data_IF_164548919725
#
_entry.id   IF_164548919725
#
_cell.length_a   1.000
_cell.length_b   1.000
_cell.length_c   1.000
_cell.angle_alpha   90.00
_cell.angle_beta   90.00
_cell.angle_gamma   90.00
#
_symmetry.space_group_name_H-M   'P 1'
#
loop_
_entity.id
_entity.type
_entity.pdbx_description
1 polymer ?
#
# COMPACT_ATOMS: atom_id res chain seq x y z
N UNK A 1 27.55 12.54 -6.65
CA UNK A 1 27.74 13.80 -7.62
C UNK A 1 26.96 13.61 -8.80
N UNK A 2 25.86 14.56 -8.89
CA UNK A 2 24.67 14.38 -10.60
C UNK A 2 25.71 14.08 -11.60
N UNK A 3 25.72 13.07 -12.08
CA UNK A 3 26.27 13.23 -13.49
C UNK A 3 26.08 14.36 -14.12
N UNK A 4 27.34 14.52 -14.86
CA UNK A 4 27.07 15.99 -15.70
C UNK A 4 26.65 16.23 -17.03
N UNK A 5 26.10 15.04 -17.55
CA UNK A 5 25.88 15.25 -18.87
C UNK A 5 24.30 15.00 -18.99
N UNK A 6 23.30 15.23 -17.67
CA UNK A 6 21.79 15.59 -17.88
C UNK A 6 21.70 16.95 -16.55
N UNK A 7 20.78 17.61 -17.05
CA UNK A 7 20.37 18.67 -16.23
C UNK A 7 20.10 18.85 -15.15
N UNK A 8 19.87 19.42 -13.80
CA UNK A 8 20.10 19.66 -12.40
C UNK A 8 18.50 18.62 -11.73
N UNK A 9 18.06 17.66 -12.52
CA UNK A 9 16.75 16.68 -12.35
C UNK A 9 17.09 15.26 -12.47
N UNK A 10 16.52 14.30 -11.51
CA UNK A 10 16.86 13.04 -11.40
C UNK A 10 15.74 12.79 -11.83
N UNK A 11 15.69 11.68 -12.37
CA UNK A 11 14.44 11.06 -13.03
C UNK A 11 14.40 9.36 -12.82
N UNK A 12 13.36 8.34 -12.20
CA UNK A 12 13.91 7.03 -11.69
C UNK A 12 13.48 6.04 -12.91
N UNK A 13 12.95 6.86 -13.77
CA UNK A 13 12.21 5.20 -14.60
C UNK A 13 12.26 6.23 -16.27
N UNK A 14 13.16 7.33 -16.50
CA UNK A 14 13.42 7.65 -17.80
C UNK A 14 14.59 7.26 -18.60
N UNK A 15 14.47 6.06 -19.63
CA UNK A 15 15.49 5.73 -20.70
C UNK A 15 15.44 6.73 -21.63
N UNK A 16 16.44 6.93 -22.32
CA UNK A 16 16.88 7.54 -23.09
C UNK A 16 16.63 6.83 -24.41
N UNK A 17 15.92 7.38 -25.36
CA UNK A 17 15.27 6.22 -26.23
C UNK A 17 16.46 6.55 -27.42
N UNK A 18 16.93 7.40 -27.94
CA UNK A 18 18.32 7.96 -28.93
C UNK A 18 19.48 7.10 -28.43
N UNK A 19 19.67 6.78 -27.47
CA UNK A 19 21.17 6.31 -26.90
C UNK A 19 20.66 4.71 -27.22
N UNK A 20 19.52 4.13 -26.99
CA UNK A 20 19.22 2.77 -27.54
C UNK A 20 18.98 2.37 -29.01
N UNK A 21 18.82 3.50 -29.53
CA UNK A 21 18.90 3.49 -30.62
C UNK A 21 20.29 3.44 -31.38
N UNK A 22 20.89 4.06 -31.17
CA UNK A 22 22.21 4.52 -31.08
C UNK A 22 23.37 2.99 -30.66
N UNK A 23 22.76 2.05 -29.88
CA UNK A 23 23.61 0.83 -29.58
C UNK A 23 22.66 -0.50 -30.09
N UNK A 24 21.48 -0.10 -31.16
CA UNK A 24 21.09 -1.29 -31.84
C UNK A 24 20.09 -2.33 -31.13
N UNK A 25 19.61 -1.20 -30.08
CA UNK A 25 18.73 -2.49 -29.06
C UNK A 25 17.05 -2.35 -29.06
N UNK A 26 16.78 -1.62 -30.29
CA UNK A 26 15.36 -0.52 -30.27
C UNK A 26 14.06 -2.12 -29.73
N UNK A 27 14.56 -2.71 -30.57
CA UNK A 27 13.93 -4.02 -30.82
C UNK A 27 13.42 -4.80 -29.62
N UNK A 28 14.57 -5.00 -28.77
CA UNK A 28 14.73 -5.81 -27.62
C UNK A 28 13.68 -5.03 -26.47
N UNK A 29 13.88 -3.57 -26.71
CA UNK A 29 13.50 -2.54 -25.68
C UNK A 29 11.58 -2.39 -25.62
N UNK A 30 11.76 -2.40 -27.44
CA UNK A 30 10.60 -1.99 -27.75
C UNK A 30 9.11 -3.63 -27.00
N UNK A 31 10.08 -4.96 -27.55
CA UNK A 31 9.14 -5.86 -26.84
C UNK A 31 8.87 -5.59 -25.43
N UNK A 32 9.98 -5.45 -24.72
CA UNK A 32 10.07 -4.85 -23.23
C UNK A 32 9.13 -4.21 -23.05
N UNK A 33 9.13 -2.93 -23.68
CA UNK A 33 8.09 -2.44 -23.14
C UNK A 33 6.64 -2.34 -23.51
N UNK A 34 6.40 -3.50 -24.49
CA UNK A 34 4.97 -3.62 -24.80
C UNK A 34 4.45 -4.73 -23.41
N UNK A 35 5.96 -5.67 -23.32
CA UNK A 35 5.19 -6.71 -22.08
C UNK A 35 5.25 -5.55 -21.01
N UNK A 36 5.85 -4.62 -20.60
CA UNK A 36 5.61 -3.87 -19.54
C UNK A 36 3.45 -3.23 -19.38
N UNK A 37 3.82 -2.35 -20.52
CA UNK A 37 2.06 -2.53 -21.15
C UNK A 37 0.86 -3.70 -21.27
N UNK A 38 1.37 -4.64 -21.62
CA UNK A 38 0.49 -5.78 -20.51
C UNK A 38 0.30 -6.03 -19.46
N UNK A 39 1.23 -5.83 -18.75
CA UNK A 39 1.55 -6.08 -16.96
C UNK A 39 0.63 -4.63 -16.33
N UNK A 40 0.68 -3.60 -17.00
CA UNK A 40 0.30 -2.55 -16.09
C UNK A 40 -0.92 -2.76 -16.48
N UNK A 41 -1.83 -3.21 -17.61
CA UNK A 41 -3.33 -3.31 -17.73
C UNK A 41 -3.55 -4.39 -16.69
N UNK A 42 -3.00 -5.80 -16.23
CA UNK A 42 -3.43 -6.18 -15.13
C UNK A 42 -3.23 -5.43 -13.92
N UNK A 43 -2.87 -5.30 -13.64
CA UNK A 43 -2.73 -4.31 -12.58
C UNK A 43 -3.58 -3.72 -12.33
N UNK A 44 -4.35 -2.85 -13.36
CA UNK A 44 -5.67 -1.87 -13.18
C UNK A 44 -6.32 -2.76 -12.94
N UNK A 45 -6.86 -4.04 -13.82
CA UNK A 45 -8.07 -4.36 -13.13
C UNK A 45 -7.91 -5.32 -11.85
N UNK A 46 -6.65 -5.63 -11.18
CA UNK A 46 -6.50 -6.03 -9.83
C UNK A 46 -7.05 -4.78 -9.05
N UNK A 47 -6.59 -3.78 -9.14
CA UNK A 47 -6.39 -2.50 -8.39
C UNK A 47 -8.08 -2.34 -8.49
N UNK A 48 -8.97 -2.27 -9.94
CA UNK A 48 -10.48 -1.97 -9.46
C UNK A 48 -11.01 -3.23 -8.81
N UNK A 49 -10.68 -4.62 -8.72
CA UNK A 49 -11.32 -5.30 -8.11
C UNK A 49 -11.01 -5.45 -6.51
N UNK A 50 -9.43 -4.91 -6.17
CA UNK A 50 -9.73 -4.56 -5.02
C UNK A 50 -10.32 -3.26 -4.47
N UNK A 51 -10.34 -2.01 -4.95
CA UNK A 51 -11.22 -1.15 -4.79
C UNK A 51 -12.92 -1.84 -4.38
N UNK A 52 -13.27 -2.63 -5.00
CA UNK A 52 -14.29 -3.05 -4.95
C UNK A 52 -14.25 -3.58 -3.59
N UNK A 53 -13.42 -4.54 -3.34
CA UNK A 53 -13.39 -5.31 -2.23
C UNK A 53 -13.39 -4.39 -0.74
N UNK A 54 -12.40 -3.41 -0.98
CA UNK A 54 -12.49 -1.75 -0.24
C UNK A 54 -13.49 -1.43 0.59
N UNK A 55 -14.86 -1.71 -0.46
CA UNK A 55 -15.65 -0.55 -0.28
C UNK A 55 -16.85 -1.38 0.28
N UNK A 56 -17.00 -2.42 -0.23
CA UNK A 56 -18.38 -2.82 -0.27
C UNK A 56 -18.26 -4.08 1.09
N UNK A 57 -16.36 -5.12 1.13
CA UNK A 57 -16.29 -5.43 2.29
C UNK A 57 -15.48 -5.32 3.24
N UNK A 58 -16.25 -4.83 4.26
CA UNK A 58 -15.37 -4.36 5.62
C UNK A 58 -15.16 -5.15 6.15
N UNK A 59 -13.25 -5.46 5.94
CA UNK A 59 -12.76 -6.68 6.70
C UNK A 59 -11.41 -5.86 7.54
N UNK A 60 -11.71 -4.61 7.40
CA UNK A 60 -10.64 -3.87 8.31
C UNK A 60 -11.06 -3.02 9.33
N UNK A 61 -10.51 -2.29 9.67
CA UNK A 61 -10.55 -0.95 10.88
C UNK A 61 -11.09 0.16 9.43
N UNK A 62 -12.03 0.94 10.02
CA UNK A 62 -12.22 1.64 9.20
C UNK A 62 -11.13 3.00 9.32
N UNK A 63 -10.66 3.29 9.96
CA UNK A 63 -9.24 4.19 9.81
C UNK A 63 -7.84 3.82 8.99
N UNK A 64 -7.54 2.46 8.93
CA UNK A 64 -6.36 1.21 8.26
C UNK A 64 -7.46 1.83 6.89
N UNK A 65 -8.26 0.93 6.96
CA UNK A 65 -8.95 1.08 5.45
C UNK A 65 -9.14 2.41 4.59
N UNK A 66 -9.30 3.59 4.86
CA UNK A 66 -9.10 4.66 4.43
C UNK A 66 -7.79 4.75 4.24
N UNK A 67 -6.47 4.59 5.00
CA UNK A 67 -5.67 4.51 4.36
C UNK A 67 -4.97 4.21 3.61
N UNK A 68 -5.44 2.85 3.35
CA UNK A 68 -4.79 1.78 1.91
C UNK A 68 -5.36 2.21 0.67
N UNK A 69 -6.81 2.69 1.07
CA UNK A 69 -7.65 3.26 -0.84
C UNK A 69 -6.81 4.77 -0.54
N UNK A 70 -6.77 5.67 0.06
CA UNK A 70 -5.73 6.39 -0.62
C UNK A 70 -4.07 6.40 -0.81
N UNK A 71 -3.23 4.95 -0.33
CA UNK A 71 -2.49 4.44 -0.84
C UNK A 71 -2.73 3.99 -2.41
N UNK A 72 -3.68 3.35 -2.53
CA UNK A 72 -4.53 2.96 -3.22
C UNK A 72 -4.50 3.43 -4.85
N UNK A 73 -5.29 4.89 -4.32
CA UNK A 73 -5.50 6.07 -5.28
C UNK A 73 -4.42 6.67 -5.87
N UNK A 74 -2.99 6.89 -4.53
CA UNK A 74 -1.72 7.00 -5.07
C UNK A 74 -1.08 6.71 -6.28
N UNK A 75 -1.10 4.90 -5.83
CA UNK A 75 -0.94 3.85 -6.64
C UNK A 75 -1.40 3.87 -8.15
N UNK A 76 -2.82 4.11 -8.22
CA UNK A 76 -3.24 4.41 -9.65
C UNK A 76 -2.86 5.67 -10.09
N UNK A 77 -2.87 6.65 -9.56
CA UNK A 77 -2.10 8.02 -10.49
C UNK A 77 -0.73 7.55 -10.92
N UNK A 78 0.15 6.61 -10.00
CA UNK A 78 1.38 6.74 -10.23
C UNK A 78 1.53 5.45 -11.63
N UNK A 79 0.37 4.27 -11.52
CA UNK A 79 0.81 3.68 -13.31
C UNK A 79 -0.01 4.57 -14.10
N UNK A 80 -0.82 5.20 -13.66
CA UNK A 80 -1.32 6.06 -15.05
C UNK A 80 -0.11 7.25 -16.06
N UNK A 81 0.67 7.63 -14.75
CA UNK A 81 1.59 8.15 -15.31
C UNK A 81 2.92 7.64 -15.80
N UNK A 82 3.26 6.03 -15.16
CA UNK A 82 4.21 5.31 -16.47
C UNK A 82 3.61 4.68 -17.81
N UNK A 83 2.48 4.67 -17.93
CA UNK A 83 1.57 4.54 -18.95
C UNK A 83 1.81 6.19 -20.10
N UNK A 84 1.78 7.10 -19.95
CA UNK A 84 2.01 8.03 -19.99
C UNK A 84 3.69 8.26 -20.59
N UNK A 85 4.41 8.09 -19.47
CA UNK A 85 5.80 8.00 -20.33
C UNK A 85 6.37 6.13 -20.98
N UNK A 86 5.67 5.76 -20.98
CA UNK A 86 5.61 4.21 -21.66
C UNK A 86 5.42 4.67 -22.98
N UNK A 87 4.34 5.39 -23.37
CA UNK A 87 3.58 6.21 -24.65
C UNK A 87 4.51 6.86 -25.46
N UNK A 88 5.46 7.91 -24.71
CA UNK A 88 6.41 8.59 -25.37
C UNK A 88 7.79 7.63 -25.80
N UNK A 89 8.37 6.50 -24.65
CA UNK A 89 9.06 6.04 -25.06
C UNK A 89 9.06 5.06 -26.33
N UNK A 90 7.72 4.58 -26.70
CA UNK A 90 7.54 4.08 -27.84
C UNK A 90 7.55 4.96 -29.42
N UNK A 91 8.15 5.95 -29.31
CA UNK A 91 8.03 7.17 -29.87
C UNK A 91 6.70 7.50 -30.50
N UNK A 92 5.78 7.81 -29.50
CA UNK A 92 4.97 8.64 -30.01
C UNK A 92 5.53 10.21 -29.54
N UNK A 93 6.30 11.07 -30.36
CA UNK A 93 6.10 12.20 -30.09
C UNK A 93 5.41 13.07 -29.54
N UNK A 94 5.29 13.61 -28.48
CA UNK A 94 4.36 14.59 -27.99
C UNK A 94 4.72 16.21 -28.18
N UNK A 95 3.77 16.93 -28.64
CA UNK A 95 3.81 17.71 -28.62
C UNK A 95 3.53 18.80 -28.14
N UNK A 96 4.28 20.03 -28.29
CA UNK A 96 5.08 21.06 -27.03
C UNK A 96 4.49 20.89 -25.54
N UNK A 97 2.97 21.20 -25.66
CA UNK A 97 2.08 21.26 -24.20
C UNK A 97 2.42 19.60 -23.81
N UNK A 98 2.23 18.48 -24.87
CA UNK A 98 2.22 17.05 -24.38
C UNK A 98 3.63 16.55 -23.74
N UNK A 99 4.59 17.60 -23.68
CA UNK A 99 6.02 17.38 -23.38
C UNK A 99 5.69 17.70 -22.08
N UNK A 100 5.32 18.84 -21.67
CA UNK A 100 4.64 18.99 -20.32
C UNK A 100 4.52 18.29 -19.17
N UNK A 101 3.23 17.43 -19.89
CA UNK A 101 2.53 16.18 -19.18
C UNK A 101 3.53 15.49 -19.17
N UNK A 102 4.51 14.94 -19.70
CA UNK A 102 5.63 14.16 -19.73
C UNK A 102 6.33 14.04 -18.55
N UNK A 103 6.74 15.24 -18.39
CA UNK A 103 7.80 15.78 -17.18
C UNK A 103 6.43 15.41 -15.75
N UNK A 104 5.25 16.44 -15.59
CA UNK A 104 4.48 16.31 -14.76
C UNK A 104 4.24 14.49 -14.53
N UNK A 105 4.42 14.01 -15.14
CA UNK A 105 3.93 11.95 -15.57
C UNK A 105 5.31 11.92 -14.65
N UNK A 106 6.69 12.65 -14.80
CA UNK A 106 7.65 11.96 -14.06
C UNK A 106 7.56 12.13 -12.38
N UNK A 107 7.18 13.12 -12.09
CA UNK A 107 7.40 14.16 -11.24
C UNK A 107 6.78 13.01 -10.27
N UNK A 108 4.91 12.67 -10.46
CA UNK A 108 4.15 12.05 -10.35
C UNK A 108 4.11 10.50 -9.75
N UNK A 109 4.85 9.86 -10.49
CA UNK A 109 5.47 8.65 -10.88
C UNK A 109 6.59 8.71 -9.56
N UNK A 110 7.57 9.52 -9.77
CA UNK A 110 8.63 9.27 -8.87
C UNK A 110 8.26 9.74 -7.27
N UNK A 111 7.21 10.61 -6.84
CA UNK A 111 6.04 10.89 -5.77
C UNK A 111 5.56 9.73 -5.13
N UNK A 112 5.02 8.85 -5.94
CA UNK A 112 4.01 7.87 -6.04
C UNK A 112 5.01 6.15 -5.28
N UNK A 113 6.29 6.80 -5.85
CA UNK A 113 7.61 5.67 -5.94
C UNK A 113 7.95 5.64 -4.47
N UNK A 114 7.73 7.38 -4.02
CA UNK A 114 8.24 7.82 -2.53
C UNK A 114 7.26 7.17 -1.41
N UNK A 115 6.34 7.51 -2.37
CA UNK A 115 5.45 7.03 -1.00
C UNK A 115 5.18 5.68 -0.82
N UNK A 116 5.61 4.99 -1.57
CA UNK A 116 5.51 3.32 -1.74
C UNK A 116 6.30 2.96 -0.55
N UNK A 117 7.78 3.40 -0.53
CA UNK A 117 8.93 3.27 -0.11
C UNK A 117 8.57 3.68 1.37
N UNK A 118 7.92 4.70 2.18
CA UNK A 118 7.50 5.49 3.53
C UNK A 118 6.23 4.52 3.84
N UNK A 119 5.47 3.84 3.19
CA UNK A 119 4.25 3.51 3.95
C UNK A 119 4.06 2.44 5.00
N UNK A 120 5.24 2.01 5.42
CA UNK A 120 5.14 0.81 6.88
C UNK A 120 5.10 1.89 8.43
N UNK A 121 6.33 3.28 8.00
CA UNK A 121 5.80 3.43 9.45
C UNK A 121 4.65 4.20 9.67
N UNK A 122 3.29 4.55 8.92
CA UNK A 122 2.62 4.83 8.40
C UNK A 122 1.17 4.11 8.94
N UNK A 123 1.25 3.01 8.54
CA UNK A 123 1.01 1.88 9.10
C UNK A 123 1.08 1.34 10.67
N UNK A 124 2.19 1.72 10.92
CA UNK A 124 2.64 1.35 12.56
C UNK A 124 2.07 2.40 13.42
N UNK A 125 2.15 3.77 12.60
CA UNK A 125 1.38 4.62 14.37
C UNK A 125 0.05 4.22 13.79
N UNK A 126 -0.58 4.02 13.22
CA UNK A 126 -2.37 3.68 13.07
C UNK A 126 -2.48 2.97 13.88
N UNK A 127 -1.69 1.78 13.93
CA UNK A 127 -1.90 0.82 14.55
C UNK A 127 -1.42 0.90 16.42
N UNK A 128 -0.26 1.73 16.33
CA UNK A 128 -0.45 1.87 17.53
C UNK A 128 -1.23 2.80 18.25
N UNK A 129 -2.27 4.33 17.64
CA UNK A 129 -3.11 4.49 17.89
C UNK A 129 -4.04 3.55 17.92
N UNK A 130 -4.38 2.86 17.57
CA UNK A 130 -5.68 1.82 17.41
C UNK A 130 -5.56 0.95 18.88
N UNK A 131 -4.22 0.77 19.17
CA UNK A 131 -3.93 0.18 20.59
C UNK A 131 -4.18 1.27 21.87
N UNK A 132 -3.40 2.20 21.59
CA UNK A 132 -3.71 3.50 22.71
C UNK A 132 -5.00 3.36 23.22
N UNK A 133 -6.02 3.86 21.98
CA UNK A 133 -7.19 4.24 21.77
C UNK A 133 -8.44 3.38 21.89
N UNK A 134 -7.81 1.93 22.35
CA UNK A 134 -8.71 0.93 22.18
C UNK A 134 -9.96 1.10 22.49
N UNK A 135 -10.94 1.64 23.53
CA UNK A 135 -12.07 1.80 24.43
C UNK A 135 -12.69 2.98 23.29
N UNK A 136 -12.64 3.86 22.73
CA UNK A 136 -12.77 4.46 22.01
C UNK A 136 -12.81 4.53 20.43
N UNK A 137 -11.79 4.52 20.09
CA UNK A 137 -11.26 4.24 18.24
C UNK A 137 -12.07 3.65 17.09
N UNK A 138 -12.54 3.15 17.56
CA UNK A 138 -13.46 1.91 16.44
C UNK A 138 -14.91 2.87 16.57
N UNK A 139 -15.23 2.98 18.42
CA UNK A 139 -17.06 3.22 18.04
C UNK A 139 -16.96 4.65 17.26
N UNK A 140 -16.29 5.59 17.51
CA UNK A 140 -16.66 6.70 16.62
C UNK A 140 -16.56 7.04 15.31
N UNK A 141 -16.01 5.93 14.55
CA UNK A 141 -15.72 5.78 13.15
C UNK A 141 -15.02 7.36 12.58
N UNK A 142 -13.87 8.11 13.58
CA UNK A 142 -13.39 9.51 13.06
C UNK A 142 -12.17 9.28 12.72
N UNK A 143 -12.35 9.68 10.83
CA UNK A 143 -11.42 9.88 10.41
C UNK A 143 -9.82 10.57 10.19
N UNK A 144 -10.31 11.32 11.56
CA UNK A 144 -9.34 12.67 11.89
C UNK A 144 -7.85 11.78 12.06
N UNK A 145 -8.04 10.55 13.01
CA UNK A 145 -6.39 10.18 12.88
C UNK A 145 -5.78 9.43 11.69
N UNK A 146 -6.61 9.15 10.95
CA UNK A 146 -6.36 8.83 9.24
C UNK A 146 -5.58 9.99 8.65
N UNK A 147 -6.43 11.16 8.62
CA UNK A 147 -6.36 12.78 8.34
C UNK A 147 -5.07 12.89 8.57
N UNK A 148 -4.95 12.81 10.31
CA UNK A 148 -3.66 13.67 10.91
C UNK A 148 -2.26 12.87 10.54
N UNK A 149 -2.44 11.49 10.58
CA UNK A 149 -1.25 10.91 10.11
C UNK A 149 -0.64 11.18 8.45
N UNK A 150 -1.78 11.36 7.86
CA UNK A 150 -1.86 11.65 6.24
C UNK A 150 -1.00 12.95 6.13
N UNK A 151 -1.46 14.45 6.67
CA UNK A 151 -0.97 15.38 7.05
C UNK A 151 0.17 15.58 7.47
N UNK A 152 0.78 14.88 8.46
CA UNK A 152 2.14 14.87 8.83
C UNK A 152 3.17 14.11 7.73
N UNK A 153 3.00 13.04 7.21
CA UNK A 153 3.68 12.09 6.71
C UNK A 153 3.59 12.72 5.01
N UNK A 154 3.01 12.99 4.60
CA UNK A 154 2.90 13.53 2.85
C UNK A 154 3.58 14.73 2.68
N UNK A 155 3.50 15.69 3.75
CA UNK A 155 5.06 16.94 3.52
C UNK A 155 6.35 16.36 3.70
N UNK A 156 6.57 15.43 4.89
CA UNK A 156 7.51 14.68 4.56
C UNK A 156 8.21 14.03 3.15
N UNK A 157 7.14 13.33 2.84
CA UNK A 157 7.44 12.18 1.44
C UNK A 157 7.30 12.95 0.56
N UNK A 158 6.67 14.09 0.11
CA UNK A 158 6.59 15.08 -0.91
C UNK A 158 7.93 15.73 -0.77
N UNK A 159 8.85 16.70 0.70
CA UNK A 159 9.85 16.90 0.54
C UNK A 159 10.77 15.99 -0.02
N UNK A 160 11.03 14.98 0.46
CA UNK A 160 11.92 13.93 0.30
C UNK A 160 11.98 13.60 -1.41
N UNK A 161 11.33 13.53 -1.76
CA UNK A 161 10.89 12.92 -3.26
C UNK A 161 11.47 14.51 -4.14
N UNK A 162 11.07 15.44 -3.77
CA UNK A 162 11.31 17.20 -4.44
C UNK A 162 13.01 16.98 -4.28
N UNK A 163 13.38 16.99 -3.23
CA UNK A 163 14.98 16.46 -2.97
C UNK A 163 15.65 15.94 -3.63
N UNK A 164 15.31 15.02 -3.70
CA UNK A 164 15.56 13.95 -4.91
C UNK A 164 15.85 14.06 -6.38
N UNK A 165 14.72 14.48 -6.84
CA UNK A 165 14.49 14.83 -8.17
C UNK A 165 15.60 16.12 -8.33
N UNK A 166 15.31 17.09 -7.72
CA UNK A 166 16.18 18.36 -7.79
C UNK A 166 17.93 18.00 -7.06
N UNK A 167 18.03 17.05 -6.92
CA UNK A 167 19.55 16.69 -6.58
C UNK A 167 19.79 17.36 -5.40
N UNK A 168 19.12 18.30 -4.59
CA UNK A 168 19.27 18.50 -2.95
C UNK A 168 20.06 17.90 -2.18
N UNK A 169 19.85 16.24 -2.33
CA UNK A 169 20.43 15.72 -1.20
C UNK A 169 21.17 14.55 -2.19
N UNK A 170 22.03 13.79 -1.44
CA UNK A 170 22.61 12.48 -2.43
C UNK A 170 21.89 11.53 -2.14
N UNK A 171 21.75 10.59 -3.45
CA UNK A 171 21.24 9.00 -3.60
C UNK A 171 21.18 8.63 -2.05
N UNK A 172 22.47 8.30 -1.86
CA UNK A 172 22.74 7.38 -0.49
C UNK A 172 21.79 8.05 0.56
N UNK A 173 21.73 8.81 0.67
CA UNK A 173 21.03 9.77 1.97
C UNK A 173 19.45 9.10 2.27
N UNK A 174 18.92 9.23 0.86
CA UNK A 174 17.98 8.87 0.41
C UNK A 174 17.39 7.54 0.93
N UNK A 175 18.71 6.87 0.39
CA UNK A 175 18.76 5.30 0.74
C UNK A 175 18.50 4.88 2.09
N UNK A 176 19.25 5.19 2.63
CA UNK A 176 19.88 5.02 4.09
C UNK A 176 18.33 5.86 4.81
N UNK A 177 17.85 6.61 4.49
CA UNK A 177 16.65 7.18 5.09
C UNK A 177 15.30 6.21 5.00
N UNK A 178 15.15 5.47 3.61
CA UNK A 178 14.67 4.31 3.36
C UNK A 178 14.66 2.91 4.57
N UNK A 179 15.52 2.74 4.52
CA UNK A 179 16.08 1.65 5.61
C UNK A 179 15.65 1.83 6.82
N UNK A 180 16.35 2.52 7.42
CA UNK A 180 15.75 3.32 8.76
C UNK A 180 14.31 2.92 9.32
N UNK A 181 13.44 3.82 8.34
CA UNK A 181 12.11 3.99 8.89
C UNK A 181 11.48 2.92 8.05
N UNK A 182 12.34 2.11 7.22
CA UNK A 182 11.38 1.01 7.23
C UNK A 182 11.32 -0.47 8.72
N UNK A 183 12.67 -0.40 8.61
CA UNK A 183 13.14 -1.19 10.14
C UNK A 183 12.16 -0.25 11.04
N UNK A 184 12.15 1.08 11.72
CA UNK A 184 10.99 1.84 12.31
C UNK A 184 9.60 1.00 12.70
N UNK A 185 9.46 1.12 11.04
CA UNK A 185 7.99 0.66 10.83
C UNK A 185 7.37 -1.12 10.94
N UNK A 186 8.70 -1.89 11.04
CA UNK A 186 8.66 -2.98 11.48
C UNK A 186 8.99 -3.42 12.90
N UNK A 187 9.51 -3.31 13.48
CA UNK A 187 9.80 -3.15 15.17
C UNK A 187 8.45 -2.38 15.46
N UNK A 188 8.06 -1.80 15.01
CA UNK A 188 7.02 -0.67 15.81
C UNK A 188 5.51 -1.99 15.64
N UNK A 189 5.28 -2.24 14.21
CA UNK A 189 4.22 -3.57 14.18
C UNK A 189 4.66 -4.51 15.04
N UNK A 190 5.47 -4.84 15.21
CA UNK A 190 6.12 -6.86 15.99
C UNK A 190 6.40 -6.19 17.27
N UNK A 191 5.77 -4.63 17.60
CA UNK A 191 6.09 -4.42 19.27
C UNK A 191 4.53 -4.16 19.75
N UNK A 192 3.41 -3.67 18.58
CA UNK A 192 2.73 -3.64 19.19
C UNK A 192 1.36 -4.65 18.73
N UNK A 193 1.79 -5.71 18.24
CA UNK A 193 1.32 -6.74 18.25
C UNK A 193 1.47 -7.60 19.45
N UNK A 194 3.03 -7.56 19.76
CA UNK A 194 3.44 -8.07 20.88
C UNK A 194 2.52 -8.19 22.11
N UNK A 195 2.62 -6.57 22.21
CA UNK A 195 1.81 -5.59 23.55
C UNK A 195 0.43 -6.03 23.14
N UNK A 196 0.06 -6.01 22.40
CA UNK A 196 -1.94 -6.60 22.47
C UNK A 196 -2.12 -7.78 22.75
N UNK A 197 -1.16 -8.91 22.18
CA UNK A 197 -1.28 -10.44 22.56
C UNK A 197 -1.27 -10.10 24.13
N UNK A 198 -0.39 -9.70 25.19
CA UNK A 198 -0.04 -10.03 25.86
C UNK A 198 -0.84 -9.20 26.92
N UNK A 199 -1.53 -8.12 26.56
CA UNK A 199 -2.98 -7.36 27.14
C UNK A 199 -4.13 -8.39 26.92
N UNK A 200 -4.11 -9.28 26.16
CA UNK A 200 -5.13 -10.21 25.52
C UNK A 200 -5.24 -11.58 26.22
N UNK A 201 -3.87 -11.77 26.60
CA UNK A 201 -3.34 -12.98 27.56
C UNK A 201 -3.96 -13.00 29.07
N UNK A 202 -3.55 -11.37 29.32
CA UNK A 202 -4.13 -11.14 30.56
C UNK A 202 -5.49 -11.21 31.03
N UNK A 203 -6.74 -10.98 29.62
CA UNK A 203 -7.99 -11.39 30.10
C UNK A 203 -8.27 -12.82 30.62
N UNK A 204 -7.67 -14.07 30.23
CA UNK A 204 -7.82 -15.10 30.54
C UNK A 204 -6.99 -16.24 31.50
N UNK A 205 -5.93 -15.17 31.80
CA UNK A 205 -5.40 -15.44 33.37
C UNK A 205 -6.37 -15.61 34.44
N UNK A 206 -6.21 -16.35 35.21
CA UNK A 206 -6.63 -16.83 36.48
C UNK A 206 -6.31 -16.06 37.69
N UNK A 207 -5.44 -15.04 37.82
CA UNK A 207 -5.05 -14.22 38.77
C UNK A 207 -6.01 -12.61 38.59
N UNK A 208 -6.80 -12.72 37.28
CA UNK A 208 -7.37 -11.30 37.07
C UNK A 208 -8.51 -11.04 37.37
N UNK A 209 -9.00 -12.41 37.29
CA UNK A 209 -10.94 -12.57 37.34
C UNK A 209 -11.44 -11.94 38.10
N UNK A 210 -10.85 -11.53 39.62
CA UNK A 210 -10.99 -11.02 40.38
C UNK A 210 -11.15 -9.46 40.71
N UNK A 211 -9.89 -8.52 39.48
CA UNK A 211 -9.53 -7.27 39.81
C UNK A 211 -10.39 -6.27 38.90
N UNK A 212 -10.79 -7.07 37.46
CA UNK A 212 -11.06 -6.47 36.71
C UNK A 212 -12.44 -6.53 35.69
N UNK A 213 -13.16 -5.70 36.15
CA UNK A 213 -14.31 -4.82 35.72
C UNK A 213 -14.05 -4.34 34.15
N UNK A 214 -13.52 -5.26 32.89
CA UNK A 214 -13.73 -4.67 31.45
C UNK A 214 -14.59 -5.03 30.70
N UNK A 215 -15.49 -4.62 29.74
CA UNK A 215 -16.26 -5.18 29.13
C UNK A 215 -16.13 -5.91 27.69
N UNK A 216 -16.64 -6.91 27.36
CA UNK A 216 -16.61 -7.85 25.95
C UNK A 216 -16.18 -6.85 24.92
N UNK A 217 -16.45 -5.95 24.63
CA UNK A 217 -16.38 -4.89 23.55
C UNK A 217 -14.89 -4.68 23.52
N UNK A 218 -14.15 -4.41 24.87
CA UNK A 218 -12.67 -4.26 25.09
C UNK A 218 -11.95 -5.72 24.12
N UNK A 219 -12.25 -6.59 24.42
CA UNK A 219 -11.43 -7.92 24.84
C UNK A 219 -11.81 -7.95 22.76
N UNK A 220 -13.35 -8.14 22.17
CA UNK A 220 -13.21 -8.35 21.21
C UNK A 220 -12.53 -7.08 20.22
N UNK A 221 -12.29 -5.62 20.13
CA UNK A 221 -11.44 -4.69 19.98
C UNK A 221 -9.52 -5.17 19.69
N UNK A 222 -9.07 -5.86 20.68
CA UNK A 222 -8.37 -6.23 20.71
C UNK A 222 -8.04 -7.54 20.18
N UNK A 223 -8.72 -8.26 20.30
CA UNK A 223 -8.92 -9.81 18.60
C UNK A 223 -8.68 -8.93 17.28
N UNK A 224 -9.21 -8.02 17.15
CA UNK A 224 -9.44 -7.55 15.73
C UNK A 224 -7.92 -6.58 15.94
N UNK A 225 -7.69 -5.85 16.22
CA UNK A 225 -6.34 -5.08 16.52
C UNK A 225 -4.99 -6.35 16.30
N UNK A 226 -5.31 -7.48 17.25
CA UNK A 226 -4.17 -8.82 16.59
C UNK A 226 -4.31 -9.19 15.37
N UNK A 227 -5.52 -9.39 14.97
CA UNK A 227 -5.63 -10.16 13.60
C UNK A 227 -4.97 -9.09 12.49
N UNK A 228 -5.77 -7.57 12.72
CA UNK A 228 -4.67 -6.98 11.86
C UNK A 228 -3.05 -6.46 11.82
N UNK A 229 -3.09 -6.64 12.98
CA UNK A 229 -1.30 -6.64 12.98
C UNK A 229 -0.81 -7.36 12.68
N UNK A 230 -1.55 -9.08 12.29
CA UNK A 230 -0.55 -10.00 11.82
C UNK A 230 -1.49 -10.33 10.53
N UNK A 231 -1.93 -9.50 9.88
CA UNK A 231 -2.57 -9.21 8.57
C UNK A 231 -1.62 -7.99 7.53
N UNK A 232 -0.84 -6.97 8.54
CA UNK A 232 0.27 -6.21 8.11
C UNK A 232 1.51 -6.55 8.27
N UNK A 233 1.97 -7.69 9.35
CA UNK A 233 3.15 -8.19 9.51
C UNK A 233 3.86 -9.04 8.04
N UNK A 234 2.60 -10.06 7.62
CA UNK A 234 2.74 -10.33 6.24
C UNK A 234 2.93 -9.47 4.90
N UNK A 235 2.05 -8.61 4.77
CA UNK A 235 2.37 -7.46 3.71
C UNK A 235 3.75 -6.93 3.93
N UNK A 236 4.00 -6.41 5.54
CA UNK A 236 5.27 -5.89 5.63
C UNK A 236 6.81 -6.73 5.33
N UNK A 237 6.49 -7.64 5.09
CA UNK A 237 7.94 -8.41 4.69
C UNK A 237 7.87 -8.14 3.30
N UNK A 238 6.88 -8.42 2.59
CA UNK A 238 6.87 -8.08 0.97
C UNK A 238 6.92 -6.80 0.54
N UNK A 239 6.66 -6.01 1.15
CA UNK A 239 7.21 -4.09 1.43
C UNK A 239 8.80 -3.99 1.56
N UNK A 240 8.94 -4.86 2.48
CA UNK A 240 10.53 -5.05 3.21
C UNK A 240 11.83 -5.43 1.78
N UNK A 241 11.12 -6.54 1.61
CA UNK A 241 11.79 -7.42 0.17
C UNK A 241 11.75 -6.46 -0.80
N UNK A 242 10.68 -5.80 -1.04
CA UNK A 242 10.61 -4.77 -2.43
C UNK A 242 11.78 -3.37 -1.78
N UNK A 243 11.82 -2.73 -1.14
CA UNK A 243 12.22 -2.15 -0.56
C UNK A 243 13.67 -2.06 -0.85
N UNK A 244 14.39 -3.45 0.00
CA UNK A 244 15.73 -3.84 -0.87
C UNK A 244 15.87 -3.72 -1.89
N UNK A 245 15.65 -4.35 -3.07
CA UNK A 245 15.25 -4.51 -4.72
C UNK A 245 15.96 -2.84 -5.19
N UNK A 246 14.43 -2.74 -4.55
CA UNK A 246 14.45 -0.73 -5.29
C UNK A 246 15.44 0.11 -4.90
N UNK A 247 16.25 0.10 -3.57
CA UNK A 247 16.92 0.53 -3.24
C UNK A 247 18.48 0.52 -3.58
N UNK A 248 18.21 -0.69 -4.09
CA UNK A 248 19.56 -1.59 -4.17
C UNK A 248 20.14 -0.74 -5.57
N UNK A 249 18.85 -1.29 -6.58
CA UNK A 249 18.79 -0.62 -8.00
C UNK A 249 19.34 0.89 -7.70
N UNK A 250 18.39 2.12 -7.18
CA UNK A 250 18.87 3.22 -7.23
C UNK A 250 20.21 3.40 -6.79
N UNK A 251 20.60 2.85 -5.42
CA UNK A 251 21.80 2.81 -5.63
C UNK A 251 23.17 2.89 -6.97
N UNK A 252 22.66 2.04 -7.46
CA UNK A 252 23.44 1.87 -9.01
C UNK A 252 23.45 3.11 -9.62
N UNK A 253 22.69 4.16 -9.74
CA UNK A 253 23.27 5.50 -9.87
C UNK A 253 24.20 6.40 -9.22
N UNK A 254 24.87 5.90 -8.11
CA UNK A 254 26.11 6.43 -7.35
C UNK A 254 26.81 5.73 -7.80
N UNK A 255 27.11 4.41 -8.23
CA UNK A 255 28.26 3.68 -8.64
C UNK A 255 28.63 4.38 -10.15
N UNK A 256 30.21 4.89 -10.75
CA UNK A 256 30.28 4.92 -12.05
C UNK A 256 29.92 4.04 -12.63
N UNK A 257 29.12 3.35 -12.96
CA UNK A 257 29.10 2.25 -14.08
C UNK A 257 28.58 2.25 -15.46
N UNK A 258 28.74 1.81 -16.25
CA UNK A 258 28.47 2.13 -17.38
C UNK A 258 26.66 1.79 -17.95
N UNK A 259 26.89 3.19 -18.84
CA UNK A 259 25.20 3.75 -19.23
C UNK A 259 23.86 2.11 -19.47
N UNK A 260 24.94 1.38 -19.69
CA UNK A 260 23.73 0.31 -20.61
C UNK A 260 23.51 -0.40 -19.11
N UNK A 261 24.11 -0.97 -18.41
CA UNK A 261 24.06 -1.41 -16.84
C UNK A 261 22.74 -0.16 -16.42
N UNK A 262 23.20 0.89 -16.10
CA UNK A 262 21.78 1.82 -15.81
C UNK A 262 20.56 1.86 -16.40
N UNK A 263 20.80 1.63 -17.79
CA UNK A 263 19.26 1.46 -18.31
C UNK A 263 18.58 0.05 -17.92
N UNK A 264 19.62 -0.93 -18.13
CA UNK A 264 18.78 -1.89 -17.48
C UNK A 264 18.33 -2.52 -16.34
N UNK A 265 19.03 -1.76 -15.41
CA UNK A 265 18.64 -1.26 -14.22
C UNK A 265 17.30 -0.72 -14.01
N UNK A 266 17.29 0.87 -14.54
CA UNK A 266 15.85 0.73 -14.69
C UNK A 266 14.51 0.14 -15.23
N UNK A 267 14.74 -0.58 -15.99
CA UNK A 267 13.66 -1.49 -16.55
C UNK A 267 13.59 -2.33 -15.98
N UNK A 268 14.53 -2.98 -15.07
CA UNK A 268 14.71 -4.06 -13.93
C UNK A 268 13.46 -3.87 -12.91
N UNK A 269 13.87 -2.41 -12.38
CA UNK A 269 13.14 -1.05 -11.53
C UNK A 269 11.62 -1.05 -11.71
N UNK A 270 11.19 -1.12 -12.83
CA UNK A 270 10.16 -0.78 -13.50
C UNK A 270 9.09 -2.46 -13.19
N UNK A 271 9.80 -3.17 -14.00
CA UNK A 271 8.87 -4.40 -13.85
C UNK A 271 9.11 -4.97 -11.75
N UNK A 272 10.33 -4.29 -11.25
CA UNK A 272 10.15 -4.52 -9.37
C UNK A 272 8.92 -4.20 -8.99
N UNK A 273 8.74 -2.58 -9.56
CA UNK A 273 7.78 -1.71 -8.59
C UNK A 273 6.33 -2.56 -9.44
N UNK A 274 5.72 -2.84 -10.69
CA UNK A 274 4.88 -3.73 -11.22
C UNK A 274 4.79 -4.93 -10.43
N UNK A 275 5.32 -5.72 -10.12
CA UNK A 275 5.43 -7.20 -9.69
C UNK A 275 5.16 -6.88 -7.85
N UNK A 276 5.94 -5.71 -7.27
CA UNK A 276 5.31 -5.29 -5.98
C UNK A 276 3.89 -4.56 -5.94
N UNK A 277 3.46 -3.77 -7.06
CA UNK A 277 1.79 -3.14 -7.17
C UNK A 277 0.86 -4.11 -7.22
N UNK A 278 1.27 -6.04 -7.61
CA UNK A 278 0.69 -6.83 -8.30
C UNK A 278 0.73 -7.64 -6.89
N UNK A 279 1.70 -7.80 -5.85
CA UNK A 279 1.95 -8.70 -4.83
C UNK A 279 1.54 -8.65 -3.43
N UNK A 280 1.13 -6.95 -3.34
CA UNK A 280 1.06 -6.75 -2.07
C UNK A 280 -0.48 -6.85 -2.15
N UNK A 281 -1.38 -6.15 -3.10
CA UNK A 281 -2.82 -6.65 -3.24
C UNK A 281 -3.35 -8.38 -2.74
N UNK A 282 -2.24 -9.06 -3.58
CA UNK A 282 -2.66 -10.33 -3.60
C UNK A 282 -2.13 -11.18 -1.86
N UNK A 283 -1.38 -10.85 -1.23
CA UNK A 283 -1.43 -10.93 -0.18
C UNK A 283 -2.44 -10.11 0.77
N UNK A 284 -2.89 -9.11 0.71
CA UNK A 284 -3.41 -8.16 1.64
C UNK A 284 -4.73 -9.19 1.34
N UNK A 285 -5.27 -10.03 0.05
CA UNK A 285 -6.45 -10.56 -0.30
C UNK A 285 -6.23 -12.09 0.21
N UNK A 286 -5.08 -12.86 0.25
CA UNK A 286 -4.73 -14.16 0.86
C UNK A 286 -4.75 -13.55 2.34
N UNK A 287 -4.52 -12.92 3.13
CA UNK A 287 -4.76 -12.70 4.58
C UNK A 287 -5.91 -12.28 5.50
N UNK A 288 -6.86 -11.61 4.04
CA UNK A 288 -8.14 -11.42 4.62
C UNK A 288 -9.42 -12.57 4.10
N UNK A 289 -9.93 -13.13 5.29
CA UNK A 289 -11.03 -14.59 4.95
C UNK A 289 -12.34 -13.88 4.28
N UNK A 290 -12.50 -12.79 4.78
CA UNK A 290 -13.98 -12.33 4.66
C UNK A 290 -13.87 -12.03 3.03
N UNK A 291 -12.80 -11.60 2.37
CA UNK A 291 -12.50 -11.24 0.62
C UNK A 291 -12.57 -12.32 -0.01
N UNK A 292 -12.21 -13.19 0.60
CA UNK A 292 -11.96 -14.78 -0.01
C UNK A 292 -13.33 -15.39 -0.18
N UNK A 293 -14.01 -15.19 0.73
CA UNK A 293 -15.76 -15.44 0.97
C UNK A 293 -16.32 -14.54 -0.04
N UNK A 294 -16.69 -13.45 -0.32
CA UNK A 294 -17.08 -12.47 -1.17
C UNK A 294 -16.68 -12.95 -3.22
N UNK A 295 -15.17 -12.95 -2.84
CA UNK A 295 -14.41 -13.63 -4.08
C UNK A 295 -15.27 -15.02 -4.57
N UNK A 296 -15.59 -16.39 -3.44
CA UNK A 296 -16.25 -17.13 -3.74
C UNK A 296 -17.24 -17.19 -4.05
N UNK A 297 -18.22 -15.92 -3.78
CA UNK A 297 -19.88 -15.80 -3.57
C UNK A 297 -20.09 -15.15 -5.31
N UNK A 298 -18.94 -14.51 -6.03
CA UNK A 298 -18.82 -13.28 -6.79
C UNK A 298 -18.79 -14.50 -8.24
N UNK A 299 -18.04 -15.53 -8.04
CA UNK A 299 -17.55 -16.86 -8.64
C UNK A 299 -18.47 -17.63 -8.92
N UNK A 300 -19.60 -18.03 -7.53
CA UNK A 300 -20.58 -19.01 -8.20
C UNK A 300 -21.96 -18.39 -8.52
N UNK A 301 -22.19 -17.12 -8.40
CA UNK A 301 -22.82 -16.41 -9.14
C UNK A 301 -22.59 -16.16 -10.44
N UNK A 302 -21.70 -15.74 -11.05
CA UNK A 302 -21.07 -16.37 -12.36
C UNK A 302 -21.05 -17.57 -13.22
N UNK A 303 -21.05 -18.44 -12.21
CA UNK A 303 -21.22 -20.06 -12.94
C UNK A 303 -22.30 -20.61 -12.87
N UNK A 304 -23.66 -19.56 -12.49
CA UNK A 304 -25.20 -20.09 -12.51
C UNK A 304 -25.07 -20.96 -11.46
N UNK A 305 -23.86 -21.61 -10.47
CA UNK A 305 -24.87 -22.21 -9.42
C UNK A 305 -25.31 -21.80 -8.46
N UNK A 306 -26.66 -21.88 -8.55
CA UNK A 306 -27.71 -21.11 -7.31
C UNK A 306 -27.57 -21.70 -5.97
N UNK A 307 -26.32 -22.18 -5.05
CA UNK A 307 -26.94 -22.43 -3.90
C UNK A 307 -26.59 -21.73 -2.46
N UNK A 308 -27.42 -21.49 -2.39
CA UNK A 308 -27.37 -20.86 -1.01
C UNK A 308 -26.62 -20.99 0.32
N UNK A 309 -25.34 -20.16 0.58
CA UNK A 309 -25.15 -19.93 1.85
C UNK A 309 -24.97 -18.62 1.98
N UNK A 310 -25.60 -18.18 3.29
CA UNK A 310 -26.23 -16.53 3.96
C UNK A 310 -24.93 -15.72 3.21
N UNK A 311 -25.42 -14.75 2.79
CA UNK A 311 -25.04 -13.37 2.25
C UNK A 311 -23.98 -13.28 3.66
N UNK A 312 -22.64 -12.74 3.38
CA UNK A 312 -21.76 -12.45 4.29
C UNK A 312 -22.61 -11.81 5.52
N UNK A 313 -22.81 -12.59 6.77
CA UNK A 313 -22.93 -12.23 8.23
C UNK A 313 -21.65 -11.86 8.73
N UNK A 314 -22.31 -10.87 9.52
CA UNK A 314 -21.19 -10.85 10.97
C UNK A 314 -21.21 -12.21 11.50
N UNK A 315 -20.18 -12.01 12.57
CA UNK A 315 -19.82 -13.18 13.67
C UNK A 315 -20.51 -13.74 14.14
N UNK A 316 -22.01 -12.76 14.18
CA UNK A 316 -23.91 -13.86 15.16
C UNK A 316 -24.48 -13.70 13.66
N UNK A 317 -23.96 -13.65 12.71
CA UNK A 317 -25.17 -14.19 11.84
C UNK A 317 -26.20 -13.42 11.20
N UNK A 318 -25.94 -12.00 11.24
CA UNK A 318 -26.54 -11.00 10.23
C UNK A 318 -26.06 -10.01 9.00
N UNK A 319 -27.13 -9.58 7.97
CA UNK A 319 -26.61 -8.91 7.19
C UNK A 319 -25.19 -7.85 7.20
N UNK A 320 -23.64 -7.96 6.60
CA UNK A 320 -23.38 -6.79 6.63
C UNK A 320 -23.35 -5.43 5.99
N UNK A 321 -24.42 -5.19 5.15
CA UNK A 321 -24.46 -3.90 4.80
C UNK A 321 -25.76 -3.21 5.10
N UNK A 322 -25.21 -2.42 5.90
CA UNK A 322 -26.41 -1.19 6.54
C UNK A 322 -26.19 -0.09 5.84
N UNK A 323 -27.23 0.86 5.10
CA UNK A 323 -27.67 1.61 4.98
C UNK A 323 -27.38 2.98 5.76
N UNK A 324 -27.05 2.85 6.77
CA UNK A 324 -26.78 3.71 7.88
C UNK A 324 -25.60 3.35 9.02
N UNK A 325 -24.52 4.06 8.97
CA UNK A 325 -23.45 3.89 9.56
C UNK A 325 -23.27 4.29 10.87
N UNK A 326 -24.59 4.51 11.73
CA UNK A 326 -24.91 5.29 13.04
C UNK A 326 -25.64 3.68 13.99
N UNK A 327 -26.65 3.29 12.88
CA UNK A 327 -27.24 2.26 13.06
C UNK A 327 -26.48 0.90 13.34
N UNK A 328 -26.09 0.50 12.47
CA UNK A 328 -25.08 -0.17 12.34
C UNK A 328 -23.89 -0.41 13.83
N UNK A 329 -23.13 0.74 13.63
CA UNK A 329 -22.12 0.86 15.50
C UNK A 329 -23.28 0.58 16.81
N UNK A 330 -24.60 1.11 16.38
CA UNK A 330 -25.04 0.82 17.55
C UNK A 330 -25.74 -0.74 17.60
N UNK A 331 -26.31 -0.80 16.38
CA UNK A 331 -26.74 -2.47 16.20
C UNK A 331 -25.57 -3.38 17.03
N UNK A 332 -24.45 -3.27 16.04
CA UNK A 332 -23.18 -3.79 16.35
C UNK A 332 -22.64 -4.14 18.26
N UNK A 333 -23.08 -2.72 19.00
CA UNK A 333 -22.93 -2.78 20.24
C UNK A 333 -23.41 -3.34 21.47
N UNK A 334 -24.88 -3.33 20.82
CA UNK A 334 -26.28 -3.01 21.21
C UNK A 334 -26.59 -4.50 20.97
N UNK A 335 -26.41 -5.51 20.64
CA UNK A 335 -26.65 -6.96 20.00
C UNK A 335 -25.56 -7.69 21.22
N UNK A 336 -24.06 -7.26 21.33
CA UNK A 336 -23.38 -7.73 22.28
C UNK A 336 -23.93 -7.76 24.29
N UNK A 337 -24.69 -6.43 24.31
CA UNK A 337 -25.27 -6.25 25.62
C UNK A 337 -26.57 -7.14 26.16
N UNK A 338 -27.27 -7.96 24.62
CA UNK A 338 -28.28 -8.79 25.18
C UNK A 338 -27.60 -10.25 24.85
N UNK A 339 -26.55 -10.46 24.96
CA UNK A 339 -26.01 -11.72 25.15
C UNK A 339 -25.28 -11.84 26.61
N UNK A 340 -25.94 -10.86 27.53
CA UNK A 340 -25.02 -11.35 28.73
C UNK A 340 -26.61 -11.09 29.83
N UNK A 341 -27.50 -11.10 29.24
CA UNK A 341 -29.35 -11.60 30.27
C UNK A 341 -29.22 -12.87 29.80
#
# INVERSE_FOLDING_TARGET
MCSPSTSDVRFITFVNTTYIQAENLETVFDILLKIEVGVLVFSWIEFLYLFYLFVIIRAMHFNLTFLFMNYGGQYFFSMLSRCLIVWQQLGMDPDDNLHQVIIIANYLRTIGLFIAMYILPIFMIERCLATFLVKNYEKSRNIWASLLILSIFHPLVFTSAIAYIHCWLPVVFHVISFFIVNVIGYIGIHYCSSYNTKKHQKFYSSKCFSKVSYGLSERFQLAENIKMCNVLKKVQISIFFFNIGCCSILLMDHFKIDMMIIYWSYICFNFFCLAYGITVPIILYSALPEWQKETRRLIFLCIGRAHVEEEPKSTFGEQMIYNDATMESNIYFTQFNKTTE
#
